data_IF_300666683504
#
_entry.id   IF_300666683504
#
_cell.length_a   1.000
_cell.length_b   1.000
_cell.length_c   1.000
_cell.angle_alpha   90.00
_cell.angle_beta   90.00
_cell.angle_gamma   90.00
#
_symmetry.space_group_name_H-M   'P 1'
#
loop_
_entity.id
_entity.type
_entity.pdbx_description
1 polymer ?
#
# COMPACT_ATOMS: atom_id res chain seq x y z
N UNK A 1 3.41 3.51 -0.97
CA UNK A 1 2.81 2.73 0.37
C UNK A 1 3.32 3.13 1.39
N UNK A 2 4.42 3.84 1.47
CA UNK A 2 5.15 4.51 2.77
C UNK A 2 3.64 5.10 3.67
N UNK A 3 3.20 5.54 2.99
CA UNK A 3 1.90 6.60 3.09
C UNK A 3 0.83 5.73 4.03
N UNK A 4 0.50 4.36 3.53
CA UNK A 4 -0.14 3.44 4.31
C UNK A 4 0.22 3.26 5.39
N UNK A 5 1.40 2.32 4.90
CA UNK A 5 2.15 1.90 6.21
C UNK A 5 2.27 2.92 7.38
N UNK A 6 2.09 4.17 7.35
CA UNK A 6 2.25 5.32 8.63
C UNK A 6 0.87 5.87 8.54
N UNK A 7 -0.21 5.38 8.35
CA UNK A 7 -1.44 6.19 9.02
C UNK A 7 -2.09 5.12 10.29
N UNK A 8 -2.85 5.82 10.92
CA UNK A 8 -3.19 5.48 11.98
C UNK A 8 -4.02 3.73 11.62
N UNK A 9 -3.77 3.06 12.79
CA UNK A 9 -4.27 1.59 12.13
C UNK A 9 -5.79 1.67 12.92
N UNK A 10 -6.03 2.20 13.52
CA UNK A 10 -7.84 2.98 14.40
C UNK A 10 -7.86 4.44 13.70
N UNK A 11 -8.06 4.43 12.41
CA UNK A 11 -8.78 5.85 12.02
C UNK A 11 -9.70 6.41 12.87
N UNK A 12 -9.91 7.44 13.09
CA UNK A 12 -11.07 7.89 13.85
C UNK A 12 -12.03 9.03 12.78
N UNK A 13 -13.65 8.56 12.77
CA UNK A 13 -14.70 9.02 11.71
C UNK A 13 -14.62 10.28 12.35
N UNK A 14 -14.48 11.29 11.57
CA UNK A 14 -15.36 12.63 12.32
C UNK A 14 -16.37 13.41 11.82
N UNK A 15 -17.51 12.70 12.09
CA UNK A 15 -18.77 13.16 11.72
C UNK A 15 -19.53 14.70 11.75
N UNK A 16 -18.72 15.45 11.90
CA UNK A 16 -18.48 16.72 12.04
C UNK A 16 -18.07 17.30 11.08
N UNK A 17 -17.04 17.58 10.42
CA UNK A 17 -16.09 17.93 9.68
C UNK A 17 -15.71 17.00 8.48
N UNK A 18 -16.33 15.88 8.80
CA UNK A 18 -15.61 15.04 7.05
C UNK A 18 -14.44 14.83 6.92
N UNK A 19 -13.76 15.21 5.64
CA UNK A 19 -12.97 15.42 4.88
C UNK A 19 -11.91 16.49 5.51
N UNK A 20 -12.59 17.23 5.85
CA UNK A 20 -11.65 18.40 6.71
C UNK A 20 -10.56 18.17 7.41
N UNK A 21 -11.01 17.29 8.18
CA UNK A 21 -10.24 16.92 9.65
C UNK A 21 -9.37 15.78 9.49
N UNK A 22 -9.45 15.33 8.53
CA UNK A 22 -8.82 14.09 8.07
C UNK A 22 -7.11 14.32 7.73
N UNK A 23 -6.64 13.93 8.87
CA UNK A 23 -4.71 14.40 9.31
C UNK A 23 -3.65 13.38 8.35
N UNK A 24 -4.70 11.79 7.84
CA UNK A 24 -3.70 11.00 7.31
C UNK A 24 -4.22 10.16 5.74
N UNK A 25 -3.78 9.15 5.77
CA UNK A 25 -4.82 8.19 4.75
C UNK A 25 -5.77 7.52 5.35
N UNK A 26 -5.93 6.66 6.18
CA UNK A 26 -6.72 5.96 6.93
C UNK A 26 -7.98 6.77 7.01
N UNK A 27 -7.78 7.99 8.10
CA UNK A 27 -8.68 8.91 7.97
C UNK A 27 -9.32 9.53 6.90
N UNK A 28 -8.64 9.94 5.95
CA UNK A 28 -9.31 10.03 4.43
C UNK A 28 -10.06 9.05 3.90
N UNK A 29 -9.80 7.98 3.92
CA UNK A 29 -10.28 6.65 3.56
C UNK A 29 -11.74 6.59 4.41
N UNK A 30 -11.98 6.83 5.41
CA UNK A 30 -13.15 6.14 6.21
C UNK A 30 -13.36 7.80 6.34
N UNK A 31 -13.28 8.67 5.65
CA UNK A 31 -14.23 10.49 6.06
C UNK A 31 -15.72 10.16 5.42
N UNK A 32 -16.22 10.83 6.25
CA UNK A 32 -17.87 10.84 6.02
C UNK A 32 -18.11 11.99 4.87
N UNK A 33 -19.10 11.70 3.65
CA UNK A 33 -19.52 13.24 3.12
C UNK A 33 -20.20 14.30 3.97
N UNK A 34 -19.61 15.09 3.50
CA UNK A 34 -20.70 16.50 4.83
C UNK A 34 -20.66 17.91 3.80
N UNK A 35 -21.61 18.65 4.13
CA UNK A 35 -21.82 19.72 3.23
C UNK A 35 -21.23 20.50 3.57
N UNK A 36 -20.48 21.40 2.06
CA UNK A 36 -19.72 22.20 2.53
C UNK A 36 -18.67 21.91 3.26
N UNK A 37 -17.90 20.61 3.17
CA UNK A 37 -16.58 19.98 3.54
C UNK A 37 -15.79 19.60 1.89
N UNK A 38 -15.65 20.56 1.43
CA UNK A 38 -15.02 20.09 0.30
C UNK A 38 -13.95 19.89 -0.19
N UNK A 39 -12.52 20.52 1.21
CA UNK A 39 -11.09 19.74 0.49
C UNK A 39 -10.90 19.68 1.71
N UNK A 40 -9.12 19.23 1.96
CA UNK A 40 -8.49 18.20 2.99
C UNK A 40 -7.78 19.74 3.47
N UNK A 41 -7.88 19.81 4.59
CA UNK A 41 -7.69 21.14 5.11
C UNK A 41 -6.30 21.16 5.83
N UNK A 42 -6.21 19.91 6.55
CA UNK A 42 -4.86 19.17 7.27
C UNK A 42 -3.63 19.58 6.60
N UNK A 43 -2.86 20.59 7.27
CA UNK A 43 -1.48 20.26 6.18
C UNK A 43 -0.84 19.08 6.18
N UNK A 44 -0.93 18.02 7.33
CA UNK A 44 -0.60 16.29 7.39
C UNK A 44 -0.58 16.03 5.85
N UNK A 45 -2.00 15.91 5.66
CA UNK A 45 -3.02 15.53 4.10
C UNK A 45 -3.06 15.97 3.16
N UNK A 46 -2.81 17.02 3.30
CA UNK A 46 -2.22 17.91 1.57
C UNK A 46 -1.31 17.62 1.03
N UNK A 47 -0.39 16.17 0.71
CA UNK A 47 -0.02 15.44 0.67
C UNK A 47 -0.30 14.54 -1.14
N UNK A 48 0.51 14.90 -1.83
CA UNK A 48 -0.35 13.57 -2.64
C UNK A 48 0.26 12.27 -2.86
N UNK A 49 0.72 12.32 -1.66
CA UNK A 49 0.87 10.69 -1.57
C UNK A 49 0.34 10.02 -0.37
N UNK A 50 -0.49 10.76 0.31
CA UNK A 50 -1.21 10.93 1.33
C UNK A 50 -2.51 10.31 1.13
N UNK A 51 -2.91 11.56 -0.03
CA UNK A 51 -4.03 11.50 -0.54
C UNK A 51 -4.39 10.52 -1.75
N UNK A 52 -3.11 10.15 -2.22
CA UNK A 52 -3.52 9.02 -3.36
C UNK A 52 -3.57 7.77 -2.61
N UNK A 53 -2.96 7.34 -1.23
CA UNK A 53 -2.87 6.49 0.02
C UNK A 53 -4.64 6.08 0.26
N UNK A 54 -4.68 7.57 0.61
CA UNK A 54 -6.64 7.39 1.47
C UNK A 54 -7.73 6.91 0.34
N UNK A 55 -7.21 7.35 -1.28
CA UNK A 55 -7.69 7.20 -2.59
C UNK A 55 -8.10 5.40 -2.52
N UNK A 56 -6.69 4.80 -2.24
CA UNK A 56 -6.36 3.60 -2.62
C UNK A 56 -7.02 2.40 -1.27
N UNK A 57 -6.96 3.20 -0.01
CA UNK A 57 -7.53 2.28 0.98
C UNK A 57 -9.08 2.07 1.06
N UNK A 58 -9.85 3.71 0.80
CA UNK A 58 -11.27 3.64 0.49
C UNK A 58 -11.79 2.75 -0.76
N UNK A 59 -10.66 3.04 -2.07
CA UNK A 59 -11.31 2.60 -3.26
C UNK A 59 -11.37 0.58 -2.82
N UNK A 60 -10.42 0.10 -1.60
CA UNK A 60 -10.31 -1.45 -1.61
C UNK A 60 -11.22 -1.54 -0.31
N UNK A 61 -11.68 -0.79 0.19
CA UNK A 61 -12.41 -0.97 1.54
C UNK A 61 -13.88 -1.26 1.33
N UNK A 62 -14.28 -2.44 2.13
CA UNK A 62 -15.69 -3.35 1.68
C UNK A 62 -17.09 -2.04 0.90
N UNK A 63 -16.84 -1.18 1.75
CA UNK A 63 -17.89 0.08 1.74
C UNK A 63 -17.55 1.14 1.31
N UNK A 64 -16.37 1.37 0.66
CA UNK A 64 -15.69 2.53 -0.04
C UNK A 64 -16.24 3.08 -1.14
N UNK A 65 -16.76 4.16 -1.11
CA UNK A 65 -17.71 5.19 -2.17
C UNK A 65 -16.88 6.23 -2.27
N UNK A 66 -16.77 6.79 -3.57
CA UNK A 66 -16.45 8.85 -3.88
C UNK A 66 -17.40 8.63 -4.57
N UNK A 67 -18.01 9.57 -3.67
CA UNK A 67 -19.45 11.16 -3.75
C UNK A 67 -18.98 11.51 -5.17
N UNK A 68 -19.57 12.76 -6.03
CA UNK A 68 -19.62 13.39 -7.05
C UNK A 68 -21.59 14.38 -6.62
N UNK A 69 -20.94 15.30 -7.30
CA UNK A 69 -22.31 16.27 -7.78
C UNK A 69 -23.23 15.33 -8.27
N UNK A 70 -24.95 15.49 -7.71
CA UNK A 70 -25.75 15.29 -8.72
C UNK A 70 -25.34 15.97 -10.35
N UNK A 71 -25.87 14.90 -11.55
CA UNK A 71 -25.72 15.22 -12.93
C UNK A 71 -24.17 15.38 -13.11
N UNK A 72 -23.09 15.02 -12.27
CA UNK A 72 -22.04 14.90 -12.71
C UNK A 72 -21.03 13.63 -13.31
N UNK A 73 -21.82 13.09 -14.21
CA UNK A 73 -21.84 11.41 -15.06
C UNK A 73 -19.93 11.83 -15.35
N UNK A 74 -19.31 12.77 -15.92
CA UNK A 74 -18.35 12.90 -16.07
C UNK A 74 -16.97 12.46 -14.91
N UNK A 75 -17.68 13.14 -13.74
CA UNK A 75 -16.37 12.96 -12.50
C UNK A 75 -16.14 10.70 -12.30
N UNK A 76 -17.44 10.33 -12.41
CA UNK A 76 -17.14 8.81 -12.06
C UNK A 76 -16.26 8.45 -13.17
N UNK A 77 -15.59 8.58 -14.20
CA UNK A 77 -14.92 8.20 -15.51
C UNK A 77 -13.10 8.74 -14.59
N UNK A 78 -13.03 9.99 -14.17
CA UNK A 78 -11.99 10.42 -13.35
C UNK A 78 -11.58 9.66 -11.84
N UNK A 79 -12.59 9.66 -11.68
CA UNK A 79 -12.47 9.12 -10.03
C UNK A 79 -12.11 7.54 -10.40
N UNK A 80 -12.82 6.69 -11.16
CA UNK A 80 -12.89 5.56 -11.32
C UNK A 80 -11.17 5.30 -11.92
N UNK A 81 -10.61 5.93 -12.93
CA UNK A 81 -9.18 5.87 -13.23
C UNK A 81 -8.41 6.61 -11.78
N UNK A 82 -8.60 7.25 -11.29
CA UNK A 82 -7.36 7.56 -9.82
C UNK A 82 -7.94 6.43 -8.71
N UNK A 83 -8.39 5.47 -8.61
CA UNK A 83 -8.84 5.00 -7.25
C UNK A 83 -8.46 3.74 -8.24
N UNK A 84 -8.47 3.09 -9.23
CA UNK A 84 -7.90 2.05 -9.90
C UNK A 84 -6.31 2.46 -9.79
N UNK A 85 -5.69 3.57 -10.90
CA UNK A 85 -4.64 4.10 -11.12
C UNK A 85 -3.77 3.86 -9.24
N UNK A 86 -4.30 4.79 -8.32
CA UNK A 86 -3.65 4.66 -7.16
C UNK A 86 -3.80 2.66 -6.44
N UNK A 87 -4.50 1.94 -6.48
CA UNK A 87 -4.96 0.77 -6.00
C UNK A 87 -3.63 0.00 -6.64
N UNK A 88 -3.99 -0.24 -7.60
CA UNK A 88 -2.74 -0.80 -8.81
C UNK A 88 -1.36 -0.41 -8.47
N UNK A 89 -0.91 1.06 -8.71
CA UNK A 89 0.53 1.18 -8.13
C UNK A 89 0.55 0.52 -6.70
N UNK A 90 -0.13 0.65 -5.51
CA UNK A 90 -0.25 0.12 -4.08
C UNK A 90 0.47 -1.35 -4.13
N UNK A 91 -0.99 -2.10 -4.84
CA UNK A 91 -0.27 -3.28 -5.06
C UNK A 91 0.87 -3.63 -5.42
N UNK A 92 1.22 -2.95 -7.06
CA UNK A 92 2.60 -3.64 -7.92
C UNK A 92 3.64 -2.74 -6.75
N UNK A 93 3.86 -2.05 -6.14
CA UNK A 93 4.82 -1.89 -4.90
C UNK A 93 5.07 -2.86 -3.80
N UNK A 94 3.97 -3.29 -3.53
CA UNK A 94 3.70 -5.02 -2.26
C UNK A 94 4.43 -5.73 -3.16
N UNK A 95 3.86 -5.80 -3.86
CA UNK A 95 4.07 -7.57 -4.68
C UNK A 95 5.91 -7.12 -4.70
N UNK A 96 6.25 -6.46 -5.42
CA UNK A 96 7.91 -6.04 -5.80
C UNK A 96 8.96 -5.70 -4.61
N UNK A 97 8.11 -5.59 -3.51
CA UNK A 97 8.32 -5.71 -2.47
C UNK A 97 8.42 -7.29 -1.76
N UNK A 98 7.83 -8.18 -2.15
CA UNK A 98 7.36 -9.24 -1.27
C UNK A 98 8.62 -9.96 -2.16
N UNK A 99 8.29 -9.67 -4.08
CA UNK A 99 9.77 -10.45 -4.41
C UNK A 99 11.29 -10.36 -4.16
N UNK A 100 11.17 -9.08 -3.59
CA UNK A 100 12.72 -8.58 -3.42
C UNK A 100 13.10 -9.54 -1.87
N UNK A 101 12.15 -9.44 -1.34
CA UNK A 101 12.51 -10.48 0.08
C UNK A 101 12.59 -11.79 -0.15
N UNK A 102 12.17 -12.71 -0.79
CA UNK A 102 11.86 -13.75 -1.31
C UNK A 102 13.21 -13.94 -2.15
N UNK A 103 13.61 -13.41 -2.82
CA UNK A 103 14.61 -13.63 -3.57
C UNK A 103 15.92 -13.41 -2.86
N UNK A 104 16.39 -12.05 -1.98
CA UNK A 104 17.30 -12.68 -0.95
C UNK A 104 17.39 -13.36 0.06
N UNK A 105 16.24 -14.09 0.29
CA UNK A 105 15.73 -15.17 1.53
C UNK A 105 16.44 -16.63 0.52
N UNK A 106 16.26 -16.78 -0.54
CA UNK A 106 16.15 -18.17 -1.31
C UNK A 106 17.58 -17.73 -1.95
N UNK A 107 18.59 -16.31 -2.45
CA UNK A 107 19.74 -16.39 -2.80
C UNK A 107 20.57 -16.56 -1.28
N UNK A 108 20.40 -16.53 -0.19
CA UNK A 108 21.43 -17.14 1.36
C UNK A 108 20.99 -18.75 1.26
N UNK A 109 19.89 -19.05 0.78
CA UNK A 109 19.48 -20.46 0.60
C UNK A 109 20.70 -20.95 -0.10
N UNK A 110 20.77 -20.40 -1.26
CA UNK A 110 21.37 -21.18 -2.72
C UNK A 110 23.33 -21.25 -2.36
N UNK A 111 23.07 -20.29 -1.54
CA UNK A 111 24.67 -19.60 -1.10
C UNK A 111 25.05 -20.99 -0.14
N UNK A 112 24.26 -21.18 0.99
CA UNK A 112 24.75 -22.35 2.08
C UNK A 112 24.62 -23.80 1.33
N UNK A 113 23.37 -24.07 0.54
CA UNK A 113 23.21 -25.54 -0.23
C UNK A 113 25.03 -25.34 -0.94
N UNK A 114 25.75 -24.32 -1.73
CA UNK A 114 26.84 -24.35 -2.42
C UNK A 114 28.12 -24.81 -1.57
N UNK A 115 28.16 -24.13 -0.07
CA UNK A 115 29.23 -24.62 1.06
C UNK A 115 29.03 -25.97 1.18
N UNK A 116 27.53 -26.63 1.60
CA UNK A 116 27.06 -27.85 2.28
C UNK A 116 27.76 -28.62 0.93
N UNK A 117 27.27 -28.59 -0.44
CA UNK A 117 28.15 -29.22 -1.65
C UNK A 117 29.52 -29.40 -1.48
N UNK A 118 30.15 -27.94 -1.59
CA UNK A 118 31.65 -28.37 -1.39
C UNK A 118 32.63 -29.25 0.35
N UNK A 119 31.76 -28.99 1.04
CA UNK A 119 31.93 -29.56 2.35
C UNK A 119 31.72 -31.63 1.76
N UNK A 120 30.92 -31.84 1.77
CA UNK A 120 30.34 -32.60 1.24
C UNK A 120 32.02 -33.80 0.02
N UNK A 121 31.82 -32.81 -0.86
CA UNK A 121 33.23 -33.21 -1.86
C UNK A 121 34.29 -33.52 -1.34
N UNK A 122 34.42 -32.55 -0.23
CA UNK A 122 36.17 -32.76 0.25
C UNK A 122 36.09 -33.52 1.09
N UNK A 123 34.84 -34.63 1.21
CA UNK A 123 34.50 -35.56 2.80
C UNK A 123 34.46 -36.48 1.78
N UNK A 124 34.42 -36.71 0.47
CA UNK A 124 34.04 -38.16 -0.38
C UNK A 124 35.71 -38.17 -1.02
N UNK A 125 36.44 -37.30 -1.44
CA UNK A 125 37.41 -37.45 -1.52
C UNK A 125 38.74 -37.89 -0.68
N UNK A 126 38.58 -37.34 0.56
CA UNK A 126 39.43 -37.75 1.64
C UNK A 126 38.59 -39.34 2.61
N UNK A 127 37.79 -39.44 1.63
CA UNK A 127 37.69 -40.91 1.92
C UNK A 127 38.11 -42.15 0.96
N UNK A 128 37.82 -41.61 -0.30
CA UNK A 128 38.29 -42.49 -1.66
C UNK A 128 39.94 -42.04 -1.80
N UNK A 129 40.96 -41.38 -0.86
CA UNK A 129 41.94 -41.49 -1.09
C UNK A 129 43.20 -42.16 0.79
N UNK A 130 42.29 -43.40 0.96
CA UNK A 130 43.19 -44.09 1.82
C UNK A 130 42.55 -45.48 1.42
#
# INVERSE_FOLDING_TARGET
MKAIAKSKEDPKVNDAEGIVKATDAAEIAVAPAKDDKKEISEESAKKDAIIAAGIALRAMAKNGKFTAKNNEEKSAHAVNGAAASAVGKTLSTLIIAIRNTVDSGLKKINEVLGTIKQEDRIAEVVTSGQ
#
